data_IF_360169683177
#
_entry.id   IF_360169683177
#
_cell.length_a   1.000
_cell.length_b   1.000
_cell.length_c   1.000
_cell.angle_alpha   90.00
_cell.angle_beta   90.00
_cell.angle_gamma   90.00
#
_symmetry.space_group_name_H-M   'P 1'
#
loop_
_entity.id
_entity.type
_entity.pdbx_description
1 polymer ?
#
# COMPACT_ATOMS: atom_id res chain seq x y z
N UNK A 1 4.15 3.76 15.16
CA UNK A 1 4.59 4.46 14.12
C UNK A 1 3.66 5.55 13.40
N UNK A 2 3.95 6.56 12.55
CA UNK A 2 3.04 7.63 12.26
C UNK A 2 3.16 7.26 10.84
N UNK A 3 2.61 6.65 9.79
CA UNK A 3 2.47 6.82 8.69
C UNK A 3 1.11 6.99 7.93
N UNK A 4 1.41 7.45 6.48
CA UNK A 4 -0.03 8.10 5.78
C UNK A 4 -0.44 6.91 5.15
N UNK A 5 -1.64 6.78 4.97
CA UNK A 5 -2.35 5.39 4.73
C UNK A 5 -3.06 6.05 3.81
N UNK A 6 -3.44 5.73 2.59
CA UNK A 6 -4.56 5.49 1.50
C UNK A 6 -5.26 4.72 1.02
N UNK A 7 -6.39 5.32 0.99
CA UNK A 7 -7.89 3.72 1.29
C UNK A 7 -7.75 3.75 -0.48
N UNK A 8 -7.65 2.26 -1.04
CA UNK A 8 -7.96 2.17 -2.33
C UNK A 8 -8.85 1.05 -2.32
N UNK A 9 -9.35 0.89 -3.48
CA UNK A 9 -10.65 0.21 -3.97
C UNK A 9 -10.46 -1.55 -4.09
N UNK A 10 -8.95 -1.32 -4.85
CA UNK A 10 -8.45 -2.66 -5.73
C UNK A 10 -6.73 -2.73 -4.93
N UNK A 11 -6.06 -3.39 -4.43
CA UNK A 11 -4.86 -2.75 -4.12
C UNK A 11 -3.89 -3.99 -5.03
N UNK A 12 -4.16 -4.68 -5.97
CA UNK A 12 -3.54 -4.92 -7.21
C UNK A 12 -3.29 -4.05 -8.28
N UNK A 13 -4.09 -3.43 -8.84
CA UNK A 13 -4.66 -1.95 -9.56
C UNK A 13 -3.67 -1.69 -9.00
N UNK A 14 -3.54 -1.19 -7.70
CA UNK A 14 -2.58 0.72 -7.10
C UNK A 14 -1.36 0.05 -7.28
N UNK A 15 -1.14 -0.85 -6.99
CA UNK A 15 0.23 -1.85 -6.87
C UNK A 15 1.24 -1.70 -8.62
N UNK A 16 0.39 -1.92 -9.47
CA UNK A 16 0.50 -2.05 -10.89
C UNK A 16 0.68 -0.80 -10.98
N UNK A 17 -0.34 0.05 -10.40
CA UNK A 17 0.09 1.93 -10.96
C UNK A 17 1.26 2.28 -10.16
N UNK A 18 1.75 1.84 -9.18
CA UNK A 18 3.07 2.41 -8.68
C UNK A 18 3.97 1.94 -9.40
N UNK A 19 4.15 0.53 -9.45
CA UNK A 19 5.21 -0.05 -10.43
C UNK A 19 5.19 0.24 -11.81
N UNK A 20 4.82 0.49 -12.36
CA UNK A 20 4.14 1.20 -14.08
C UNK A 20 5.23 3.07 -14.11
N UNK A 21 5.08 3.27 -12.85
CA UNK A 21 5.85 4.86 -12.06
C UNK A 21 7.20 4.75 -11.76
N UNK A 22 7.26 3.36 -11.55
CA UNK A 22 8.98 3.04 -11.11
C UNK A 22 9.01 2.88 -9.67
N UNK A 23 7.94 3.15 -9.09
CA UNK A 23 7.81 2.72 -7.05
C UNK A 23 7.60 1.36 -6.74
N UNK A 24 8.42 0.62 -5.68
CA UNK A 24 8.24 -0.35 -5.58
C UNK A 24 7.17 -0.40 -4.66
N UNK A 25 6.39 -1.73 -4.22
CA UNK A 25 5.65 -1.46 -3.26
C UNK A 25 6.18 -2.86 -2.50
N UNK A 26 6.07 -3.14 -1.15
CA UNK A 26 6.21 -4.21 -0.33
C UNK A 26 5.55 -5.60 -0.75
N UNK A 27 5.95 -6.64 -0.24
CA UNK A 27 4.75 -7.78 -0.39
C UNK A 27 3.28 -7.20 -0.04
N UNK A 28 2.13 -7.42 -0.55
CA UNK A 28 0.46 -7.84 0.13
C UNK A 28 0.57 -8.56 1.30
N UNK A 29 0.10 -7.94 2.31
CA UNK A 29 -0.08 -8.12 3.78
C UNK A 29 -1.55 -8.57 3.25
N UNK A 30 -1.95 -9.30 5.07
CA UNK A 30 -3.68 -9.17 4.86
C UNK A 30 -3.59 -8.66 6.60
N UNK A 31 -4.23 -7.98 7.17
CA UNK A 31 -4.63 -7.33 8.26
C UNK A 31 -5.56 -8.35 9.43
N UNK A 32 -4.41 -9.26 10.15
CA UNK A 32 -5.38 -9.97 11.05
C UNK A 32 -6.78 -9.64 11.78
N UNK A 33 -6.63 -8.40 11.83
CA UNK A 33 -7.60 -8.24 12.66
C UNK A 33 -9.46 -7.65 11.51
N UNK A 34 -8.92 -6.82 10.54
CA UNK A 34 -9.93 -6.53 9.50
C UNK A 34 -9.91 -7.68 8.50
N UNK A 35 -9.48 -8.32 8.29
CA UNK A 35 -9.03 -9.76 6.84
C UNK A 35 -8.72 -8.63 5.64
N UNK A 36 -8.22 -6.96 6.10
CA UNK A 36 -8.49 -6.67 4.61
C UNK A 36 -6.72 -6.49 4.10
N UNK A 37 -6.46 -6.24 2.97
CA UNK A 37 -5.22 -6.25 2.32
C UNK A 37 -4.66 -5.11 2.08
N UNK A 38 -3.46 -5.03 2.65
CA UNK A 38 -2.34 -4.09 2.14
C UNK A 38 -1.43 -4.23 2.24
N UNK A 39 -0.49 -2.89 1.54
CA UNK A 39 1.16 -2.58 1.27
C UNK A 39 1.57 -2.00 1.74
N UNK A 40 2.74 -1.54 1.71
CA UNK A 40 3.41 -0.08 2.38
C UNK A 40 4.75 -0.07 0.84
N UNK A 41 5.00 0.95 0.89
CA UNK A 41 5.87 1.91 -0.04
C UNK A 41 6.58 3.15 0.79
N UNK A 42 7.66 3.80 0.02
CA UNK A 42 8.26 4.70 0.63
C UNK A 42 8.43 5.65 -0.17
N UNK A 43 8.54 7.02 -0.33
CA UNK A 43 8.45 8.29 -0.62
C UNK A 43 9.62 8.38 -1.04
N UNK A 44 10.29 9.93 -1.54
CA UNK A 44 12.12 9.69 -1.67
C UNK A 44 12.24 10.16 -0.79
N UNK A 45 11.70 10.60 0.53
CA UNK A 45 12.77 10.96 2.07
C UNK A 45 12.74 9.66 2.81
N UNK A 46 12.28 8.12 2.53
CA UNK A 46 12.04 7.15 3.06
C UNK A 46 11.03 7.46 3.81
N UNK A 47 9.58 8.23 3.78
CA UNK A 47 8.81 7.90 4.59
C UNK A 47 7.29 7.04 4.06
N UNK A 48 7.35 6.15 5.36
CA UNK A 48 6.49 4.78 4.70
C UNK A 48 5.31 4.98 4.53
N UNK A 49 4.59 4.87 3.27
CA UNK A 49 3.05 5.46 3.47
C UNK A 49 2.53 4.29 3.33
N UNK A 50 1.03 3.79 3.44
CA UNK A 50 0.20 2.81 3.18
C UNK A 50 -0.52 2.18 1.94
N UNK A 51 -0.84 1.60 1.55
CA UNK A 51 -1.87 1.22 0.81
C UNK A 51 -2.81 0.33 1.67
N UNK A 52 -4.26 0.61 1.67
CA UNK A 52 -5.14 -0.17 2.61
C UNK A 52 -6.71 -0.53 1.73
N UNK A 53 -7.11 -2.00 1.26
CA UNK A 53 -7.91 -2.19 0.61
C UNK A 53 -9.43 -2.21 1.39
N UNK A 54 -10.34 -1.29 1.19
CA UNK A 54 -11.84 -0.98 1.32
C UNK A 54 -13.03 -1.86 0.97
N UNK A 55 -12.80 -2.85 -0.42
CA UNK A 55 -13.76 -3.18 -0.60
C UNK A 55 -14.53 -4.37 -0.47
#
# INVERSE_FOLDING_TARGET
MRHLAFRVDDLDAAVAHLNAHGVAAEDIRVDQYTGRRFTFFADPDDLPLELYEVG
#
